data_IF_387611323880
#
_entry.id   IF_387611323880
#
_cell.length_a   1.000
_cell.length_b   1.000
_cell.length_c   1.000
_cell.angle_alpha   90.00
_cell.angle_beta   90.00
_cell.angle_gamma   90.00
#
_symmetry.space_group_name_H-M   'P 1'
#
loop_
_entity.id
_entity.type
_entity.pdbx_description
1 polymer ?
#
# COMPACT_ATOMS: atom_id res chain seq x y z
N UNK A 1 3.14 21.14 -2.31
CA UNK A 1 4.34 19.66 -2.94
C UNK A 1 4.58 19.26 -1.67
N UNK A 2 4.48 17.93 -2.01
CA UNK A 2 5.21 16.54 -1.31
C UNK A 2 6.37 16.55 -1.62
N UNK A 3 6.87 15.05 -0.80
CA UNK A 3 8.51 15.04 -0.79
C UNK A 3 8.30 14.22 -2.53
N UNK A 4 9.38 14.57 -3.37
CA UNK A 4 9.75 14.43 -4.55
C UNK A 4 11.11 12.92 -4.48
N UNK A 5 10.41 11.88 -5.14
CA UNK A 5 10.81 10.79 -5.14
C UNK A 5 10.55 9.44 -6.08
N UNK A 6 10.95 8.43 -5.94
CA UNK A 6 10.34 6.82 -6.39
C UNK A 6 10.45 6.24 -5.57
N UNK A 7 9.03 5.45 -5.61
CA UNK A 7 8.69 4.11 -4.78
C UNK A 7 8.82 3.37 -5.70
N UNK A 8 9.77 2.30 -5.66
CA UNK A 8 10.37 1.20 -6.23
C UNK A 8 9.71 -0.21 -5.37
N UNK A 9 8.70 -0.70 -6.47
CA UNK A 9 8.67 -2.12 -5.56
C UNK A 9 9.70 -3.02 -6.37
N UNK A 10 9.98 -3.96 -5.30
CA UNK A 10 10.83 -5.06 -5.86
C UNK A 10 10.29 -6.48 -5.16
N UNK A 11 10.96 -7.62 -5.28
CA UNK A 11 10.24 -8.42 -4.59
C UNK A 11 10.51 -8.54 -3.13
N UNK A 12 9.54 -8.81 -2.23
CA UNK A 12 9.12 -8.99 -0.84
C UNK A 12 9.45 -7.83 -0.27
N UNK A 13 9.75 -6.63 -1.03
CA UNK A 13 10.20 -5.35 -0.65
C UNK A 13 9.87 -3.87 -1.47
N UNK A 14 9.30 -2.80 -0.75
CA UNK A 14 9.31 -1.57 -1.21
C UNK A 14 10.21 -0.62 -0.91
N UNK A 15 10.97 0.32 -1.48
CA UNK A 15 11.97 1.18 -1.57
C UNK A 15 11.73 2.44 -1.80
N UNK A 16 11.61 3.22 -0.81
CA UNK A 16 11.61 5.09 -1.36
C UNK A 16 12.88 5.77 -1.48
N UNK A 17 13.49 5.90 -2.50
CA UNK A 17 14.11 6.61 -2.93
C UNK A 17 14.15 8.09 -3.29
N UNK A 18 14.93 9.00 -2.53
CA UNK A 18 14.92 10.21 -2.66
C UNK A 18 16.18 10.98 -3.45
N UNK A 19 16.83 12.06 -4.11
CA UNK A 19 17.79 12.31 -5.05
C UNK A 19 19.15 12.78 -4.07
N UNK A 20 18.45 12.75 -2.48
CA UNK A 20 19.79 13.75 -1.57
C UNK A 20 19.56 12.40 -0.49
N UNK A 21 18.88 11.76 -0.12
CA UNK A 21 18.72 10.63 1.05
C UNK A 21 18.97 9.60 0.88
N UNK A 22 19.76 8.38 1.88
CA UNK A 22 19.42 7.32 1.66
C UNK A 22 18.12 6.69 1.40
N UNK A 23 18.03 4.99 1.10
CA UNK A 23 16.82 4.66 0.61
C UNK A 23 16.48 3.73 1.45
N UNK A 24 15.03 4.21 2.09
CA UNK A 24 14.13 3.76 2.91
C UNK A 24 13.65 2.34 2.82
N UNK A 25 13.47 1.07 3.05
CA UNK A 25 12.60 0.34 2.37
C UNK A 25 12.39 -0.40 3.87
N UNK A 26 10.77 -1.34 3.51
CA UNK A 26 10.28 -1.65 4.39
C UNK A 26 9.37 -3.49 3.51
N UNK A 27 9.99 -4.15 4.70
CA UNK A 27 9.41 -5.68 4.00
C UNK A 27 8.14 -5.44 3.34
N UNK A 28 7.68 -6.37 2.89
CA UNK A 28 5.74 -6.47 2.43
C UNK A 28 5.72 -7.57 3.14
N UNK A 29 4.62 -7.45 4.13
CA UNK A 29 4.33 -8.23 5.50
C UNK A 29 3.72 -9.82 4.64
N UNK A 30 3.84 -11.06 4.81
CA UNK A 30 3.65 -12.28 4.18
C UNK A 30 2.00 -12.34 5.18
N UNK A 31 1.16 -13.27 4.18
CA UNK A 31 0.06 -13.23 5.09
C UNK A 31 0.49 -14.62 6.40
N UNK A 32 -0.45 -14.66 6.93
CA UNK A 32 0.04 -15.90 8.07
C UNK A 32 -1.29 -16.64 7.78
N UNK A 33 -0.31 -18.48 6.82
CA UNK A 33 -1.82 -19.26 6.83
C UNK A 33 -0.96 -20.93 6.73
N UNK A 34 -1.62 -21.74 7.07
CA UNK A 34 -0.95 -23.02 7.19
C UNK A 34 -0.69 -23.72 5.16
N UNK A 35 -0.76 -22.93 4.32
CA UNK A 35 -0.73 -23.05 3.36
C UNK A 35 0.08 -22.54 2.74
N UNK A 36 0.74 -21.75 3.17
CA UNK A 36 2.07 -20.76 2.37
C UNK A 36 3.13 -21.10 2.23
N UNK A 37 3.90 -21.22 1.05
CA UNK A 37 5.17 -21.24 1.00
C UNK A 37 6.32 -20.31 1.49
N UNK A 38 7.17 -20.40 2.20
CA UNK A 38 7.82 -19.71 2.64
C UNK A 38 8.80 -19.20 2.15
N UNK A 39 9.20 -19.99 0.89
CA UNK A 39 10.10 -19.41 -0.39
C UNK A 39 9.31 -18.39 -1.42
N UNK A 40 7.73 -18.35 -1.66
CA UNK A 40 7.07 -17.59 -2.57
C UNK A 40 7.49 -16.15 -2.31
N UNK A 41 7.86 -15.60 -3.31
CA UNK A 41 8.07 -13.65 -2.95
C UNK A 41 6.94 -13.13 -3.84
N UNK A 42 6.85 -12.34 -2.79
CA UNK A 42 5.66 -10.83 -3.04
C UNK A 42 5.96 -10.53 -4.15
N UNK A 43 4.76 -10.14 -4.88
CA UNK A 43 4.93 -8.90 -5.98
C UNK A 43 3.96 -7.70 -6.31
N UNK A 44 4.51 -6.67 -6.11
CA UNK A 44 3.41 -5.51 -6.37
C UNK A 44 2.72 -5.68 -7.90
N UNK A 45 1.82 -5.91 -8.41
CA UNK A 45 0.99 -6.17 -9.69
C UNK A 45 -0.10 -4.89 -10.00
N UNK A 46 -0.64 -3.86 -8.45
CA UNK A 46 -1.34 -2.98 -8.40
C UNK A 46 -0.99 -1.97 -7.93
N UNK A 47 -1.14 -0.57 -8.15
CA UNK A 47 -0.90 0.42 -7.22
C UNK A 47 -1.52 1.92 -7.42
N UNK A 48 -1.75 2.91 -6.71
CA UNK A 48 -2.64 4.05 -6.81
C UNK A 48 -1.98 5.17 -5.38
N UNK A 49 -1.67 6.48 -6.30
CA UNK A 49 -1.60 7.14 -4.74
C UNK A 49 -2.78 8.14 -4.56
N UNK A 50 -2.97 8.33 -3.30
CA UNK A 50 -3.98 9.44 -3.29
C UNK A 50 -3.43 10.93 -2.31
N UNK A 51 -4.11 11.76 -2.60
CA UNK A 51 -3.79 12.99 -1.67
C UNK A 51 -5.18 12.95 -0.83
N UNK A 52 -4.34 13.28 0.25
CA UNK A 52 -6.28 13.06 1.31
C UNK A 52 -6.24 15.21 1.26
N UNK A 53 -7.42 15.63 1.19
CA UNK A 53 -8.31 16.77 1.48
C UNK A 53 -7.76 16.93 2.60
N UNK A 54 -7.64 18.73 2.67
CA UNK A 54 -7.74 19.24 3.82
C UNK A 54 -6.58 19.06 4.74
N UNK A 55 -5.71 17.99 4.68
CA UNK A 55 -4.06 17.89 5.08
C UNK A 55 -3.23 18.05 4.30
N UNK A 56 -2.27 19.36 4.48
CA UNK A 56 -1.32 19.83 3.60
C UNK A 56 -0.29 18.79 3.38
N UNK A 57 -0.33 18.46 2.27
CA UNK A 57 0.34 17.50 1.32
C UNK A 57 0.52 16.14 1.95
N UNK A 58 -0.83 15.51 2.68
CA UNK A 58 -1.18 13.92 3.39
C UNK A 58 -1.08 13.53 2.18
N UNK A 59 -0.57 12.12 1.66
CA UNK A 59 -1.11 11.23 1.10
C UNK A 59 -0.27 9.85 1.01
N UNK A 60 -1.19 8.87 0.59
CA UNK A 60 -0.93 7.26 1.02
C UNK A 60 -0.77 6.93 -0.38
N UNK A 61 -0.37 6.06 -0.59
CA UNK A 61 -0.25 4.65 -1.85
C UNK A 61 -1.19 3.33 -0.87
N UNK A 62 -2.06 3.09 -2.10
CA UNK A 62 -2.31 1.36 -1.62
C UNK A 62 -1.85 1.15 -2.71
N UNK A 63 -1.12 -0.07 -2.34
CA UNK A 63 -0.29 -1.42 -3.54
C UNK A 63 -1.17 -2.90 -2.76
N UNK A 64 -1.45 -2.98 -4.26
CA UNK A 64 -1.67 -4.87 -3.95
C UNK A 64 -0.62 -5.34 -4.54
N UNK A 65 -0.44 -6.49 -3.82
CA UNK A 65 0.38 -8.22 -3.87
C UNK A 65 -0.54 -8.88 -5.20
N UNK A 66 0.36 -9.96 -5.37
CA UNK A 66 -0.20 -10.60 -6.44
C UNK A 66 -0.96 -11.76 -5.34
N UNK A 67 -1.37 -12.09 -4.40
CA UNK A 67 -2.07 -12.55 -3.72
C UNK A 67 -3.61 -11.64 -3.48
N UNK A 68 -3.69 -10.58 -3.70
CA UNK A 68 -5.29 -9.49 -4.07
C UNK A 68 -5.26 -8.74 -2.75
N UNK A 69 -3.75 -8.99 -1.70
CA UNK A 69 -3.97 -8.51 -0.54
C UNK A 69 -3.37 -6.39 -0.78
N UNK A 70 -4.30 -5.44 -0.31
CA UNK A 70 -3.42 -4.58 -0.24
C UNK A 70 -3.34 -3.77 0.99
N UNK A 71 -1.90 -3.34 0.65
CA UNK A 71 -1.05 -2.63 1.54
C UNK A 71 -1.12 -0.64 1.66
N UNK A 72 -1.65 -0.22 2.94
CA UNK A 72 -1.34 1.24 2.51
C UNK A 72 0.19 1.43 3.30
N UNK A 73 0.44 2.27 1.90
CA UNK A 73 2.12 3.00 2.27
C UNK A 73 2.00 4.13 2.83
N UNK A 74 2.69 4.80 3.54
CA UNK A 74 2.78 6.53 4.16
C UNK A 74 4.22 6.60 3.98
N UNK A 75 4.43 8.05 4.34
CA UNK A 75 6.40 8.14 4.14
C UNK A 75 5.58 9.65 5.20
N UNK A 76 6.07 9.20 6.07
CA UNK A 76 6.49 10.35 7.38
C UNK A 76 7.37 11.12 7.02
N UNK A 77 7.38 12.49 7.08
CA UNK A 77 8.41 13.71 6.82
C UNK A 77 8.90 14.56 8.00
N UNK A 78 9.59 14.75 8.53
CA UNK A 78 10.57 15.29 9.05
C UNK A 78 10.09 16.61 9.83
N UNK A 79 9.48 17.03 10.87
CA UNK A 79 8.75 18.04 11.14
C UNK A 79 9.36 19.20 11.58
N UNK A 80 9.74 20.42 11.28
CA UNK A 80 9.96 21.48 11.85
C UNK A 80 10.32 22.11 13.01
N UNK A 81 10.58 23.21 13.79
CA UNK A 81 9.97 23.70 14.92
C UNK A 81 8.63 23.63 15.62
N UNK A 82 8.26 24.43 14.33
CA UNK A 82 6.16 24.34 14.27
C UNK A 82 5.33 23.65 13.58
N UNK A 83 6.06 22.39 13.89
CA UNK A 83 5.44 20.92 13.52
C UNK A 83 4.98 20.87 12.09
N UNK A 84 5.45 21.90 10.88
CA UNK A 84 5.11 21.53 9.12
C UNK A 84 6.33 20.71 8.88
N UNK A 85 6.00 19.99 7.88
CA UNK A 85 6.79 19.00 7.00
C UNK A 85 7.82 19.97 6.36
N UNK A 86 9.11 19.17 6.68
CA UNK A 86 9.80 20.22 6.07
C UNK A 86 10.53 19.32 4.58
N UNK A 87 9.76 18.57 4.18
CA UNK A 87 10.20 17.89 2.89
C UNK A 87 11.49 16.70 3.04
N UNK A 88 12.19 16.50 3.38
CA UNK A 88 12.96 15.27 4.26
C UNK A 88 12.17 14.21 5.00
N UNK A 89 12.46 13.40 3.91
CA UNK A 89 11.57 11.73 4.75
C UNK A 89 12.27 11.10 6.12
N UNK A 90 11.20 11.05 7.33
CA UNK A 90 11.79 10.30 7.93
C UNK A 90 11.78 8.83 8.09
N UNK A 91 10.59 8.35 7.62
CA UNK A 91 10.46 7.15 7.44
C UNK A 91 9.45 6.64 6.78
N UNK A 92 9.57 5.20 5.69
CA UNK A 92 8.91 4.70 5.62
C UNK A 92 7.43 3.60 6.07
N UNK A 93 6.15 3.92 6.01
CA UNK A 93 5.53 2.76 6.98
C UNK A 93 4.18 1.75 6.08
N UNK A 94 4.34 0.50 6.29
CA UNK A 94 3.34 0.34 5.53
C UNK A 94 2.53 -0.94 6.67
N UNK A 95 1.45 -1.24 6.43
CA UNK A 95 0.17 -1.81 6.79
C UNK A 95 -0.82 -2.71 6.22
N UNK A 96 -1.40 -3.85 6.40
CA UNK A 96 -2.04 -4.47 5.41
C UNK A 96 -3.35 -3.28 5.83
N UNK A 97 -4.30 -3.58 4.58
CA UNK A 97 -5.84 -2.17 4.81
C UNK A 97 -7.52 -3.20 4.46
N UNK A 98 -6.64 -4.03 2.92
CA UNK A 98 -7.97 -5.16 2.68
C UNK A 98 -7.73 -5.83 1.89
N UNK A 99 -8.25 -6.78 1.65
CA UNK A 99 -7.92 -7.53 0.21
C UNK A 99 -8.88 -7.54 -0.80
N UNK A 100 -8.88 -7.70 -1.91
CA UNK A 100 -10.05 -7.71 -3.09
C UNK A 100 -9.50 -8.23 -4.38
N UNK A 101 -10.00 -8.72 -5.58
CA UNK A 101 -9.72 -9.32 -6.88
C UNK A 101 -8.33 -8.69 -7.16
N UNK A 102 -7.57 -9.65 -7.48
CA UNK A 102 -6.30 -9.05 -8.48
C UNK A 102 -6.55 -8.37 -9.68
N UNK A 103 -6.05 -6.73 -9.51
CA UNK A 103 -6.68 -5.98 -10.47
C UNK A 103 -5.45 -5.72 -11.62
N UNK A 104 -6.00 -5.69 -12.71
CA UNK A 104 -5.12 -4.75 -13.40
C UNK A 104 -4.91 -3.35 -13.14
N UNK A 105 -5.84 -2.52 -12.90
CA UNK A 105 -5.37 -1.09 -12.41
C UNK A 105 -6.38 -0.86 -11.26
N UNK A 106 -5.91 -0.20 -10.37
CA UNK A 106 -6.73 0.88 -9.30
C UNK A 106 -6.63 1.90 -9.26
N UNK A 107 -7.85 2.48 -9.05
CA UNK A 107 -8.27 3.74 -9.09
C UNK A 107 -9.02 4.44 -8.26
N UNK A 108 -8.41 5.45 -7.41
CA UNK A 108 -9.33 6.07 -6.22
C UNK A 108 -10.06 7.57 -7.02
N UNK A 109 -11.46 7.79 -7.18
CA UNK A 109 -12.40 8.89 -7.07
C UNK A 109 -12.57 9.82 -6.23
N UNK A 110 -12.14 10.71 -6.66
CA UNK A 110 -12.51 11.95 -5.72
C UNK A 110 -13.89 11.89 -4.36
N UNK A 111 -14.85 10.79 -4.65
CA UNK A 111 -15.76 10.62 -4.09
C UNK A 111 -15.87 10.04 -3.47
N UNK A 112 -14.80 9.15 -3.28
CA UNK A 112 -14.20 8.26 -2.01
C UNK A 112 -14.73 6.83 -2.35
N UNK A 113 -14.36 6.39 -3.79
CA UNK A 113 -14.58 5.35 -4.21
C UNK A 113 -13.47 4.94 -4.65
N UNK A 114 -12.91 3.20 -4.59
CA UNK A 114 -12.14 2.52 -4.98
C UNK A 114 -12.19 1.67 -6.15
N UNK A 115 -12.25 2.10 -7.59
CA UNK A 115 -12.07 1.28 -8.48
C UNK A 115 -11.07 0.19 -9.08
N UNK A 116 -11.46 -1.32 -8.78
CA UNK A 116 -10.40 -2.32 -9.03
C UNK A 116 -11.01 -2.74 -10.34
N UNK A 117 -9.97 -2.22 -11.34
CA UNK A 117 -10.34 -2.67 -12.66
C UNK A 117 -9.80 -4.40 -13.13
N UNK A 118 -10.51 -5.03 -13.23
CA UNK A 118 -9.95 -6.64 -13.40
C UNK A 118 -9.75 -7.08 -14.79
N UNK A 119 -8.12 -7.47 -15.38
CA UNK A 119 -8.22 -8.41 -16.67
C UNK A 119 -9.55 -9.64 -16.64
N UNK A 120 -9.54 -10.51 -16.04
CA UNK A 120 -10.17 -11.31 -16.26
C UNK A 120 -11.57 -11.91 -15.56
N UNK A 121 -12.20 -10.88 -14.98
CA UNK A 121 -12.85 -10.91 -13.77
C UNK A 121 -13.82 -9.85 -14.13
N UNK A 122 -15.16 -9.37 -12.54
CA UNK A 122 -15.37 -8.31 -12.92
C UNK A 122 -14.75 -7.26 -12.54
N UNK A 123 -15.12 -6.41 -13.10
CA UNK A 123 -14.64 -4.63 -12.30
C UNK A 123 -15.67 -4.69 -10.90
N UNK A 124 -14.78 -4.04 -10.03
CA UNK A 124 -15.30 -3.69 -8.79
C UNK A 124 -15.20 -2.25 -8.29
N UNK A 125 -16.19 -1.41 -7.74
CA UNK A 125 -16.71 -0.69 -7.12
C UNK A 125 -17.10 -0.78 -5.47
N UNK A 126 -15.43 -0.23 -4.62
CA UNK A 126 -15.63 -0.12 -3.35
C UNK A 126 -15.71 1.38 -2.99
N UNK A 127 -16.46 1.19 -1.63
CA UNK A 127 -16.65 2.49 -1.00
C UNK A 127 -15.47 2.40 0.34
N UNK A 128 -14.79 3.97 0.45
CA UNK A 128 -13.94 3.99 1.65
C UNK A 128 -14.49 4.02 2.82
N UNK A 129 -14.50 3.29 3.76
CA UNK A 129 -15.70 3.07 5.10
C UNK A 129 -14.65 3.96 5.76
N UNK A 130 -13.31 3.25 5.88
CA UNK A 130 -12.17 3.66 6.78
C UNK A 130 -10.85 3.81 6.25
N UNK A 131 -10.10 5.09 6.62
CA UNK A 131 -8.73 4.45 6.17
C UNK A 131 -7.44 3.67 6.73
N UNK A 132 -8.30 3.33 7.46
CA UNK A 132 -6.86 2.09 8.62
C UNK A 132 -6.35 3.34 9.42
N UNK A 133 -6.65 4.42 10.01
CA UNK A 133 -6.23 5.12 10.90
C UNK A 133 -6.44 4.34 12.16
N UNK A 134 -7.34 3.76 12.79
CA UNK A 134 -8.16 3.32 14.18
C UNK A 134 -8.26 2.19 14.16
N UNK A 135 -7.78 0.97 13.15
CA UNK A 135 -7.60 -0.27 13.32
C UNK A 135 -6.53 -0.66 13.85
N UNK A 136 -6.56 -1.81 14.40
CA UNK A 136 -5.39 -2.56 14.95
C UNK A 136 -4.34 -3.64 14.30
N UNK A 137 -4.47 -2.97 12.88
CA UNK A 137 -3.61 -3.85 12.06
C UNK A 137 -1.99 -3.25 12.37
N UNK A 138 -0.97 -4.09 12.84
CA UNK A 138 0.47 -3.37 12.80
C UNK A 138 1.14 -2.83 11.55
N UNK A 139 1.36 -1.75 12.46
CA UNK A 139 2.07 -1.09 11.02
C UNK A 139 3.60 -0.92 11.40
N UNK A 140 4.21 -1.27 10.07
CA UNK A 140 5.62 -1.86 10.06
C UNK A 140 6.55 -0.77 9.52
N UNK A 141 7.88 -0.26 9.76
CA UNK A 141 8.23 0.68 9.43
C UNK A 141 10.16 0.58 9.65
N UNK A 142 10.05 1.11 8.37
CA UNK A 142 11.74 1.27 7.18
C UNK A 142 12.87 1.65 8.78
N UNK A 143 12.90 1.71 9.70
CA UNK A 143 13.81 2.21 10.83
C UNK A 143 13.93 0.65 11.41
N UNK A 144 13.16 -0.37 10.98
CA UNK A 144 13.60 -1.86 11.12
C UNK A 144 13.74 -2.81 9.96
N UNK A 145 14.20 -2.13 9.10
CA UNK A 145 14.69 -2.89 7.98
C UNK A 145 16.10 -2.65 8.12
N UNK A 146 17.00 -3.88 7.84
CA UNK A 146 18.75 -3.72 7.92
C UNK A 146 19.12 -2.43 7.09
N UNK A 147 20.17 -1.73 7.24
CA UNK A 147 20.67 -1.04 6.19
C UNK A 147 21.72 -1.41 5.32
N UNK A 148 22.32 -3.27 6.22
CA UNK A 148 23.58 -3.35 5.53
C UNK A 148 22.94 -4.43 4.29
N UNK A 149 23.46 -4.17 2.63
CA UNK A 149 22.54 -5.06 1.83
C UNK A 149 22.65 -6.53 1.89
N UNK A 150 24.10 -7.00 3.00
CA UNK A 150 23.84 -8.55 3.23
C UNK A 150 23.95 -8.93 4.33
N UNK A 151 23.04 -8.09 5.28
CA UNK A 151 22.42 -8.85 6.44
C UNK A 151 20.75 -9.19 6.07
N UNK A 152 20.35 -9.70 6.69
CA UNK A 152 19.55 -10.66 5.85
C UNK A 152 17.68 -10.12 6.54
N UNK A 153 16.69 -9.56 6.27
CA UNK A 153 15.57 -9.16 6.80
C UNK A 153 14.72 -10.41 7.54
N UNK A 154 14.51 -9.97 8.82
CA UNK A 154 13.16 -10.32 9.46
C UNK A 154 11.87 -10.28 9.08
N UNK A 155 11.46 -11.27 8.51
CA UNK A 155 10.14 -10.99 7.68
C UNK A 155 8.96 -10.71 8.59
N UNK A 156 7.69 -10.07 8.59
CA UNK A 156 6.95 -9.93 8.99
C UNK A 156 5.72 -10.28 8.62
N UNK A 157 4.37 -10.20 9.44
CA UNK A 157 3.40 -10.71 9.20
C UNK A 157 2.13 -10.16 9.31
N UNK A 158 1.14 -10.49 8.84
CA UNK A 158 -0.23 -9.67 8.71
C UNK A 158 -1.39 -10.77 8.96
N UNK A 159 -2.54 -10.99 9.44
CA UNK A 159 -3.21 -11.94 9.58
C UNK A 159 -4.42 -11.37 8.29
N UNK A 160 -4.92 -12.18 7.55
CA UNK A 160 -5.74 -11.98 6.31
C UNK A 160 -7.48 -11.63 7.27
N UNK A 161 -8.10 -10.76 6.99
CA UNK A 161 -9.64 -10.62 7.84
C UNK A 161 -10.23 -10.14 6.69
N UNK A 162 -11.64 -10.26 7.14
CA UNK A 162 -12.50 -9.77 6.34
C UNK A 162 -12.49 -8.15 5.93
N UNK A 163 -13.45 -7.60 4.92
CA UNK A 163 -12.70 -6.37 4.63
C UNK A 163 -13.53 -5.70 5.98
N UNK A 164 -12.79 -4.63 5.65
CA UNK A 164 -13.25 -3.49 6.76
C UNK A 164 -13.38 -2.04 6.56
N UNK A 165 -12.35 -1.76 5.87
CA UNK A 165 -12.25 -0.58 5.23
C UNK A 165 -12.54 -0.24 3.90
N UNK A 166 -13.00 -1.13 3.35
CA UNK A 166 -13.48 -0.97 1.91
C UNK A 166 -15.03 -1.52 2.12
N UNK A 167 -16.24 -1.16 1.34
CA UNK A 167 -17.46 -1.94 1.04
C UNK A 167 -17.49 -2.34 -0.45
N UNK A 168 -17.79 -3.15 -0.83
CA UNK A 168 -18.50 -3.19 -1.80
C UNK A 168 -19.83 -3.06 -2.79
N UNK A 169 -19.52 -2.23 -3.22
CA UNK A 169 -20.48 -1.29 -3.66
C UNK A 169 -21.72 -2.10 -4.62
N UNK A 170 -20.88 -2.32 -5.64
CA UNK A 170 -21.20 -2.93 -7.13
C UNK A 170 -20.03 -3.34 -8.14
N UNK A 171 -20.20 -4.34 -8.55
CA UNK A 171 -20.03 -5.51 -9.41
C UNK A 171 -20.26 -5.10 -10.75
N UNK A 172 -19.58 -5.12 -11.77
CA UNK A 172 -19.84 -4.80 -12.84
C UNK A 172 -19.05 -6.25 -13.83
N UNK A 173 -19.96 -6.83 -14.70
CA UNK A 173 -19.53 -7.51 -15.17
C UNK A 173 -18.40 -6.68 -16.53
N UNK A 174 -17.30 -7.69 -16.75
CA UNK A 174 -16.43 -7.03 -17.60
C UNK A 174 -16.21 -7.94 -19.30
N UNK A 175 -17.34 -8.99 -19.21
CA UNK A 175 -17.42 -10.47 -19.98
C UNK A 175 -18.70 -9.67 -20.93
N UNK A 176 -19.31 -8.32 -20.44
CA UNK A 176 -20.30 -8.05 -21.19
C UNK A 176 -19.43 -7.76 -22.60
N UNK A 177 -19.60 -8.16 -24.03
CA UNK A 177 -19.00 -7.46 -24.99
C UNK A 177 -19.85 -6.29 -25.15
N UNK A 178 -18.52 -5.15 -25.79
CA UNK A 178 -19.10 -3.56 -25.68
C UNK A 178 -19.38 -4.01 -27.55
N UNK A 179 -20.28 -4.31 -27.93
CA UNK A 179 -20.30 -4.32 -29.52
C UNK A 179 -20.62 -3.52 -29.68
#
# INVERSE_FOLDING_TARGET
DGPSGVLVCGEDNITYRHSNQEAFRVAIPRRRGATEDPQRKRVIVAGVMHKMRGAAGAFFFLLQTDDGDLFKITIEMVEDDNGQPTGEVKRLKIKYFDTVPIAASLCILKSGFLFVASEFGNHQFYQFEKLGDDDEEMEYISDNFPTDPNEPYTPVYFHPRPAENLNLVESIDSMNPLM
#
